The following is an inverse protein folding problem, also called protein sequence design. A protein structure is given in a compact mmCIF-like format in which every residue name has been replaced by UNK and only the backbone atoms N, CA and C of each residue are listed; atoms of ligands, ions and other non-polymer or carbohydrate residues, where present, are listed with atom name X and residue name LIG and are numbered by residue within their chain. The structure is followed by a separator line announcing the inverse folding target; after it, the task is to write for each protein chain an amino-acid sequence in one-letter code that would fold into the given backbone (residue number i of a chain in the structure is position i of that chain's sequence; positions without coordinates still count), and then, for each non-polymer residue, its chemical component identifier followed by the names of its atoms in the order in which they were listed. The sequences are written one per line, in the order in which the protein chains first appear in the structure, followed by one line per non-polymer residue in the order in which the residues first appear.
data_IF_939784887555
#
_entry.id   IF_939784887555
#
_cell.length_a   1.000
_cell.length_b   1.000
_cell.length_c   1.000
_cell.angle_alpha   90.00
_cell.angle_beta   90.00
_cell.angle_gamma   90.00
#
_symmetry.space_group_name_H-M   'P 1'
#
loop_
_entity.id
_entity.type
_entity.pdbx_description
1 polymer ?
#
# COMPACT_ATOMS: atom_id res chain seq x y z
N UNK A 1 -11.96 14.42 -14.53
CA UNK A 1 -11.51 14.54 -13.35
C UNK A 1 -10.40 13.71 -12.65
N UNK A 2 -9.33 14.25 -12.44
CA UNK A 2 -8.34 13.28 -11.38
C UNK A 2 -8.66 13.54 -10.48
N UNK A 3 -9.11 12.96 -8.99
CA UNK A 3 -9.05 13.31 -7.91
C UNK A 3 -7.59 13.36 -7.16
N UNK A 4 -7.73 14.84 -6.88
CA UNK A 4 -6.36 14.72 -6.12
C UNK A 4 -5.91 13.87 -4.68
N UNK A 5 -4.91 12.93 -5.16
CA UNK A 5 -4.77 12.64 -3.88
C UNK A 5 -4.23 13.51 -2.73
N UNK A 6 -4.76 13.39 -1.71
CA UNK A 6 -5.20 14.78 -0.64
C UNK A 6 -4.19 14.04 0.57
N UNK A 7 -3.98 12.96 0.73
CA UNK A 7 -3.54 12.22 2.25
C UNK A 7 -2.47 10.87 1.47
N UNK A 8 -1.43 10.64 1.62
CA UNK A 8 -0.69 9.62 1.25
C UNK A 8 0.61 9.20 2.46
N UNK A 9 0.54 8.03 2.79
CA UNK A 9 1.54 7.29 3.64
C UNK A 9 2.39 6.58 3.01
N UNK A 10 4.04 6.78 3.36
CA UNK A 10 4.89 5.73 3.05
C UNK A 10 5.07 4.46 4.13
N UNK A 11 4.41 3.37 3.18
CA UNK A 11 4.68 1.91 3.79
C UNK A 11 5.70 0.97 3.45
N UNK A 12 6.56 0.53 4.34
CA UNK A 12 7.42 -0.56 4.32
C UNK A 12 6.91 -1.93 4.81
N UNK A 13 6.24 -2.61 4.05
CA UNK A 13 5.56 -3.38 4.35
C UNK A 13 5.97 -5.19 3.94
N UNK A 14 5.83 -6.26 4.68
CA UNK A 14 6.10 -7.75 4.35
C UNK A 14 4.73 -8.50 3.88
N UNK A 15 4.93 -9.19 2.36
CA UNK A 15 3.76 -9.51 2.28
C UNK A 15 3.39 -10.62 2.88
N UNK A 16 1.77 -10.99 3.74
CA UNK A 16 1.55 -12.11 4.15
C UNK A 16 0.92 -12.68 2.92
N UNK A 17 -0.30 -12.71 2.83
CA UNK A 17 -1.24 -13.16 1.88
C UNK A 17 -1.90 -12.24 0.80
N UNK A 18 -2.29 -12.66 -0.46
CA UNK A 18 -2.95 -11.97 -1.35
C UNK A 18 -4.19 -12.50 -1.47
N UNK A 19 -5.16 -11.53 -2.00
CA UNK A 19 -5.98 -12.00 -2.23
C UNK A 19 -7.02 -11.43 -3.44
N UNK A 20 -7.80 -12.21 -4.57
CA UNK A 20 -8.78 -10.90 -5.41
C UNK A 20 -8.97 -9.68 -4.48
N UNK A 21 -9.24 -8.48 -5.03
CA UNK A 21 -10.39 -7.40 -4.40
C UNK A 21 -11.65 -7.68 -4.80
N UNK A 22 -12.37 -7.77 -3.12
CA UNK A 22 -13.66 -8.38 -3.44
C UNK A 22 -14.70 -7.22 -4.08
N UNK A 23 -14.16 -6.05 -3.80
CA UNK A 23 -14.63 -4.80 -4.99
C UNK A 23 -14.58 -3.64 -6.08
N UNK A 24 -13.15 -4.08 -6.17
CA UNK A 24 -12.10 -3.68 -7.28
C UNK A 24 -11.51 -4.35 -8.12
N UNK A 25 -12.12 -3.95 -9.26
CA UNK A 25 -11.43 -5.21 -10.03
C UNK A 25 -10.43 -4.44 -10.83
N UNK A 26 -9.03 -5.74 -11.01
CA UNK A 26 -7.77 -5.61 -11.61
C UNK A 26 -7.05 -5.38 -10.32
N UNK A 27 -7.39 -5.42 -8.70
CA UNK A 27 -7.13 -5.11 -7.56
C UNK A 27 -7.03 -6.31 -6.85
N UNK A 28 -5.62 -6.26 -6.28
CA UNK A 28 -5.55 -7.65 -5.06
C UNK A 28 -5.81 -7.10 -3.96
N UNK A 29 -6.24 -7.43 -2.45
CA UNK A 29 -6.04 -7.67 -1.56
C UNK A 29 -4.85 -8.06 -0.83
N UNK A 30 -3.90 -6.97 -0.30
CA UNK A 30 -2.59 -7.86 0.26
C UNK A 30 -2.95 -7.69 1.80
N UNK A 31 -2.79 -8.64 2.18
CA UNK A 31 -2.36 -8.98 3.75
C UNK A 31 -0.90 -8.60 4.14
N UNK A 32 -0.18 -7.75 4.85
CA UNK A 32 1.03 -7.03 4.87
C UNK A 32 1.30 -7.28 6.91
N UNK A 33 2.60 -7.45 6.90
CA UNK A 33 3.09 -6.57 8.15
C UNK A 33 3.54 -5.37 7.97
N UNK A 34 3.40 -4.34 8.78
CA UNK A 34 4.10 -2.83 8.74
C UNK A 34 5.29 -3.13 8.91
N UNK A 35 6.42 -3.17 8.32
CA UNK A 35 7.78 -2.52 8.92
C UNK A 35 7.91 -1.27 9.38
N UNK A 36 7.36 -0.26 8.05
CA UNK A 36 7.31 1.07 8.78
C UNK A 36 6.07 2.13 8.22
N UNK A 37 5.95 3.20 8.64
CA UNK A 37 5.24 3.93 8.74
C UNK A 37 5.88 5.25 8.49
N UNK A 38 5.88 6.05 7.55
CA UNK A 38 6.29 7.40 7.43
C UNK A 38 5.22 8.17 6.65
N UNK A 39 5.57 9.38 7.20
CA UNK A 39 4.43 10.51 6.37
C UNK A 39 5.31 11.18 5.40
N UNK A 40 4.61 11.23 3.97
CA UNK A 40 4.84 11.74 3.10
C UNK A 40 5.01 13.10 3.02
N UNK A 41 5.99 14.57 2.70
CA UNK A 41 6.09 15.42 2.41
C UNK A 41 4.48 16.23 2.02
N UNK A 42 4.60 17.10 2.46
CA UNK A 42 3.20 18.18 1.95
C UNK A 42 1.62 16.91 1.47
N UNK A 43 1.53 15.71 2.50
CA UNK A 43 0.33 15.31 2.22
C UNK A 43 -0.19 14.65 3.75
N UNK A 44 -1.74 14.57 3.66
CA UNK A 44 -2.00 14.25 4.82
C UNK A 44 -1.70 12.78 5.40
N UNK A 45 -1.39 12.74 6.55
CA UNK A 45 -0.69 11.77 7.14
C UNK A 45 -2.45 10.44 7.52
N UNK A 46 -2.83 10.11 7.15
CA UNK A 46 -4.61 9.58 7.80
C UNK A 46 -4.27 8.14 8.19
N UNK A 47 -3.31 7.09 7.64
CA UNK A 47 -3.34 6.05 7.81
C UNK A 47 -2.75 6.16 9.64
N UNK A 48 -3.03 5.38 10.66
CA UNK A 48 -2.80 5.39 11.85
C UNK A 48 -1.61 6.22 12.06
N UNK A 49 -0.85 6.84 12.89
CA UNK A 49 0.73 7.04 13.45
C UNK A 49 0.48 5.51 14.05
N UNK A 50 2.01 4.58 14.23
CA UNK A 50 2.32 3.42 14.91
C UNK A 50 1.59 2.35 14.56
N UNK A 51 1.44 1.84 13.27
CA UNK A 51 1.08 0.32 12.52
C UNK A 51 2.12 -0.16 12.59
N UNK A 52 3.59 -0.28 13.18
CA UNK A 52 4.83 -0.40 12.95
C UNK A 52 4.29 -1.52 13.62
N UNK A 53 4.82 -2.90 13.20
CA UNK A 53 4.49 -4.30 13.70
C UNK A 53 3.16 -4.97 13.43
N UNK A 54 2.15 -4.08 13.41
CA UNK A 54 0.78 -4.50 13.12
C UNK A 54 0.56 -5.38 11.74
N UNK A 55 -0.20 -6.17 11.81
CA UNK A 55 -1.16 -6.08 10.16
C UNK A 55 -1.95 -5.48 9.62
N UNK A 56 -1.82 -5.13 8.47
CA UNK A 56 -2.47 -4.38 7.31
C UNK A 56 -2.93 -5.21 6.12
N UNK A 57 -4.38 -4.97 6.07
CA UNK A 57 -4.90 -5.02 4.37
C UNK A 57 -5.22 -3.86 4.36
N UNK A 58 -4.62 -4.19 2.86
CA UNK A 58 -4.88 -2.74 1.80
C UNK A 58 -4.84 -3.21 0.15
N UNK A 59 -5.64 -2.65 -0.48
CA UNK A 59 -5.97 -2.77 -1.89
C UNK A 59 -4.59 -2.14 -2.95
N UNK A 60 -3.92 -3.37 -3.65
CA UNK A 60 -2.68 -2.98 -4.53
C UNK A 60 -3.22 -3.68 -5.70
N UNK A 61 -3.12 -2.44 -7.10
CA UNK A 61 -3.31 -2.97 -8.19
C UNK A 61 -2.30 -3.88 -8.29
N UNK A 62 -3.00 -4.88 -9.17
CA UNK A 62 -2.55 -6.93 -9.44
C UNK A 62 -1.28 -6.57 -9.85
N UNK A 63 -1.10 -5.58 -10.98
CA UNK A 63 -0.10 -5.32 -11.64
C UNK A 63 1.35 -4.94 -10.98
N UNK A 64 1.43 -4.16 -9.99
CA UNK A 64 2.27 -3.84 -9.01
C UNK A 64 2.56 -5.24 -8.13
N UNK A 65 1.90 -6.08 -7.46
CA UNK A 65 1.97 -6.79 -6.77
C UNK A 65 2.25 -8.33 -7.50
N UNK A 66 2.27 -8.52 -9.00
CA UNK A 66 2.67 -9.27 -10.00
C UNK A 66 3.48 -10.16 -9.86
N UNK A 67 5.02 -9.38 -9.42
CA UNK A 67 5.95 -10.46 -9.48
C UNK A 67 6.38 -10.08 -7.63
N UNK A 68 5.84 -10.24 -6.73
CA UNK A 68 6.07 -9.76 -5.38
C UNK A 68 5.84 -11.28 -4.87
N UNK A 69 6.55 -11.79 -3.97
CA UNK A 69 6.22 -13.21 -3.87
C UNK A 69 6.33 -13.13 -2.09
N UNK A 70 5.51 -13.74 -1.39
CA UNK A 70 4.73 -14.14 -0.05
C UNK A 70 6.07 -14.20 0.80
N UNK A 71 6.24 -13.32 1.51
CA UNK A 71 7.61 -13.21 2.55
C UNK A 71 8.37 -12.29 1.70
N UNK A 72 8.22 -11.74 0.77
CA UNK A 72 9.16 -10.59 0.19
C UNK A 72 8.98 -8.90 0.69
N UNK A 73 10.20 -8.63 1.01
CA UNK A 73 9.83 -6.74 1.57
C UNK A 73 9.65 -5.86 0.07
N UNK A 74 8.98 -5.28 0.36
CA UNK A 74 8.27 -4.31 -0.60
C UNK A 74 7.61 -2.74 0.23
N UNK A 75 7.70 -1.37 -0.84
CA UNK A 75 7.67 -0.24 -0.42
C UNK A 75 6.84 0.37 -1.20
N UNK A 76 5.39 1.04 -1.15
CA UNK A 76 4.71 2.12 -1.45
C UNK A 76 4.36 2.82 -0.64
N UNK A 77 3.14 3.58 -1.31
CA UNK A 77 2.43 4.77 -0.65
C UNK A 77 1.11 4.21 -1.14
N UNK A 78 0.55 4.47 0.38
CA UNK A 78 -1.17 4.22 0.76
C UNK A 78 -1.93 5.41 0.80
N UNK A 79 -3.38 5.59 0.89
CA UNK A 79 -4.05 6.35 1.29
C UNK A 79 -5.22 5.76 1.66
N UNK A 80 -5.66 6.48 3.03
CA UNK A 80 -7.46 6.21 3.35
C UNK A 80 -8.37 6.38 2.68
N UNK A 81 -8.77 5.39 1.33
CA UNK A 81 -10.34 5.93 0.67
C UNK A 81 -11.09 6.07 1.28
N UNK A 82 -12.29 7.09 1.09
CA UNK A 82 -13.36 7.10 1.49
C UNK A 82 -14.53 6.14 2.39
N UNK A 83 -14.07 5.13 2.26
CA UNK A 83 -14.62 4.14 2.21
C UNK A 83 -13.77 3.43 3.80
N UNK A 84 -13.17 3.96 3.93
CA UNK A 84 -12.62 3.40 5.21
C UNK A 84 -10.91 2.21 4.80
N UNK A 85 -11.30 2.38 3.23
CA UNK A 85 -10.42 1.21 2.62
C UNK A 85 -9.15 2.01 2.68
N UNK A 86 -7.79 1.13 3.09
CA UNK A 86 -6.87 1.23 2.87
C UNK A 86 -5.91 1.08 1.69
N UNK A 87 -5.38 2.28 0.22
CA UNK A 87 -5.31 1.67 -1.04
C UNK A 87 -4.51 2.05 -1.19
N UNK A 88 -3.40 1.54 -1.78
CA UNK A 88 -1.99 1.74 -2.49
C UNK A 88 -2.31 2.88 -3.30
N UNK A 89 -1.69 3.75 -3.84
CA UNK A 89 -1.52 4.67 -5.07
C UNK A 89 -1.37 3.59 -6.07
N UNK A 90 -2.44 3.98 -6.98
CA UNK A 90 -2.71 3.37 -8.01
C UNK A 90 -1.35 3.26 -9.11
N UNK A 91 -1.50 4.82 -9.35
CA UNK A 91 -0.36 5.04 -10.52
C UNK A 91 1.24 5.64 -9.97
N UNK A 92 2.23 4.70 -9.04
CA UNK A 92 2.99 4.90 -8.33
C UNK A 92 4.26 6.02 -9.41
N UNK A 93 4.79 6.93 -9.12
CA UNK A 93 5.40 7.19 -10.06
C UNK A 93 7.23 6.34 -9.69
N UNK A 94 8.17 6.71 -10.40
CA UNK A 94 8.96 5.79 -10.68
C UNK A 94 9.80 5.76 -9.17
N UNK A 95 10.00 4.42 -8.63
CA UNK A 95 10.62 4.01 -7.31
C UNK A 95 9.91 4.40 -5.99
N UNK A 96 8.72 5.04 -5.95
CA UNK A 96 7.44 5.03 -5.07
C UNK A 96 7.05 3.85 -5.06
N UNK A 97 6.81 2.89 -5.91
CA UNK A 97 6.48 1.62 -5.68
C UNK A 97 8.15 0.72 -6.28
N UNK A 98 8.69 0.06 -4.86
CA UNK A 98 9.95 -1.42 -5.41
C UNK A 98 9.66 -2.36 -4.54
N UNK A 99 10.31 -3.45 -4.89
CA UNK A 99 10.73 -4.45 -3.95
C UNK A 99 12.11 -5.15 -3.72
N UNK A 100 12.16 -5.03 -2.38
CA UNK A 100 13.68 -5.36 -1.96
C UNK A 100 14.16 -6.53 -2.47
N UNK A 101 15.42 -6.86 -3.22
CA UNK A 101 16.07 -7.52 -3.75
C UNK A 101 16.54 -8.12 -2.23
N UNK A 102 16.25 -10.21 -2.11
CA UNK A 102 17.09 -10.41 -1.24
C UNK A 102 18.52 -10.76 -2.02
#
# INVERSE_FOLDING_TARGET
MVQAVENLTALTLRLVARTAHPRLDEWDLATCQVLASLPVPGMADLISPNLTGSRLSLGVRRELLRDVVVGATFHLRARLGSSGDILAEPHPATGDFRVERL
#
